data_IF_242090514954
#
_entry.id   IF_242090514954
#
_cell.length_a   1.000
_cell.length_b   1.000
_cell.length_c   1.000
_cell.angle_alpha   90.00
_cell.angle_beta   90.00
_cell.angle_gamma   90.00
#
_symmetry.space_group_name_H-M   'P 1'
#
loop_
_entity.id
_entity.type
_entity.pdbx_description
1 polymer ?
#
# COMPACT_ATOMS: atom_id res chain seq x y z
N UNK A 1 -10.76 -4.94 37.72
CA UNK A 1 -9.55 -3.80 37.96
C UNK A 1 -8.04 -5.00 38.15
N UNK A 2 -8.51 -5.69 39.07
CA UNK A 2 -7.37 -6.64 39.23
C UNK A 2 -6.65 -7.31 38.57
N UNK A 3 -7.44 -8.16 37.52
CA UNK A 3 -6.94 -8.71 36.50
C UNK A 3 -6.28 -8.23 35.80
N UNK A 4 -6.73 -6.58 35.27
CA UNK A 4 -5.54 -5.55 34.79
C UNK A 4 -4.11 -5.46 35.20
N UNK A 5 -4.10 -5.29 36.75
CA UNK A 5 -2.62 -4.89 37.22
C UNK A 5 -1.93 -6.54 37.27
N UNK A 6 -2.71 -7.12 37.77
CA UNK A 6 -1.66 -8.96 36.98
C UNK A 6 -1.17 -9.02 36.24
N UNK A 7 -2.04 -8.34 34.96
CA UNK A 7 -1.22 -8.79 33.11
C UNK A 7 -0.39 -7.27 33.21
N UNK A 8 -0.48 -6.22 33.91
CA UNK A 8 0.55 -5.48 33.55
C UNK A 8 1.65 -5.57 34.39
N UNK A 9 1.69 -6.60 35.53
CA UNK A 9 3.32 -6.93 36.67
C UNK A 9 3.50 -8.16 35.49
N UNK A 10 2.94 -9.07 34.75
CA UNK A 10 3.24 -10.17 34.44
C UNK A 10 4.09 -9.77 33.16
N UNK A 11 3.49 -8.58 32.39
CA UNK A 11 4.55 -8.16 30.94
C UNK A 11 5.50 -7.00 31.59
N UNK A 12 5.49 -6.95 32.71
CA UNK A 12 6.53 -6.15 33.24
C UNK A 12 7.85 -6.11 32.64
N UNK A 13 8.61 -7.32 32.71
CA UNK A 13 10.15 -8.00 32.67
C UNK A 13 10.18 -7.65 30.98
N UNK A 14 9.32 -8.46 30.19
CA UNK A 14 9.19 -8.17 29.02
C UNK A 14 9.57 -7.03 28.34
N UNK A 15 8.69 -5.82 29.07
CA UNK A 15 8.96 -4.67 27.91
C UNK A 15 10.06 -3.91 28.72
N UNK A 16 10.43 -4.17 29.99
CA UNK A 16 12.12 -3.79 30.51
C UNK A 16 13.35 -4.38 29.36
N UNK A 17 13.15 -5.89 28.86
CA UNK A 17 13.98 -6.20 27.93
C UNK A 17 13.65 -6.01 26.80
N UNK A 18 12.89 -5.91 25.98
CA UNK A 18 12.88 -4.89 25.13
C UNK A 18 13.27 -3.86 24.67
N UNK A 19 13.06 -2.66 25.75
CA UNK A 19 13.74 -1.38 26.15
C UNK A 19 14.57 -1.64 26.05
N UNK A 20 15.41 -2.62 26.87
CA UNK A 20 17.10 -2.77 27.02
C UNK A 20 17.60 -3.54 25.55
N UNK A 21 17.13 -4.08 25.15
CA UNK A 21 17.67 -4.58 23.82
C UNK A 21 17.93 -3.24 22.38
N UNK A 22 16.62 -2.47 22.72
CA UNK A 22 16.23 -1.25 22.15
C UNK A 22 17.43 -0.21 22.31
N UNK A 23 17.94 -0.17 23.53
CA UNK A 23 18.67 0.85 24.37
C UNK A 23 20.15 0.74 24.07
N UNK A 24 20.16 -0.74 24.02
CA UNK A 24 21.87 -1.16 23.88
C UNK A 24 21.96 -1.31 21.88
N UNK A 25 21.05 -1.32 21.33
CA UNK A 25 21.25 -1.05 19.49
C UNK A 25 21.56 0.73 19.19
N UNK A 26 20.61 1.71 19.93
CA UNK A 26 20.91 2.71 19.94
C UNK A 26 22.54 3.19 20.25
N UNK A 27 23.03 2.53 21.54
CA UNK A 27 24.40 2.58 22.15
C UNK A 27 25.07 2.26 20.74
N UNK A 28 24.88 0.99 20.10
CA UNK A 28 25.77 0.48 19.22
C UNK A 28 26.03 1.36 17.56
N UNK A 29 24.62 1.96 17.58
CA UNK A 29 24.45 2.83 16.40
C UNK A 29 25.33 4.10 17.12
N UNK A 30 25.31 4.56 18.01
CA UNK A 30 26.20 6.28 17.97
C UNK A 30 27.59 5.84 18.21
N UNK A 31 28.32 4.39 18.92
CA UNK A 31 29.62 4.16 18.79
C UNK A 31 30.22 3.93 17.81
N UNK A 32 29.05 3.26 16.24
CA UNK A 32 29.79 3.02 15.22
C UNK A 32 29.91 4.64 14.41
N UNK A 33 28.71 5.33 14.45
CA UNK A 33 29.29 6.68 14.01
C UNK A 33 29.77 7.81 14.44
N UNK A 34 30.52 7.64 15.76
CA UNK A 34 31.18 8.24 16.40
C UNK A 34 32.52 7.51 15.75
N UNK A 35 32.61 6.21 15.37
CA UNK A 35 33.88 5.99 14.31
C UNK A 35 33.97 6.61 13.19
N UNK A 36 33.14 6.91 12.29
CA UNK A 36 33.38 7.74 11.29
C UNK A 36 33.41 8.74 11.48
N UNK A 37 32.98 9.70 12.28
CA UNK A 37 33.16 11.26 12.82
C UNK A 37 34.57 11.71 12.51
N UNK A 38 35.75 11.04 12.51
CA UNK A 38 36.87 11.16 12.73
C UNK A 38 37.15 11.45 11.33
N UNK A 39 36.53 11.22 10.33
CA UNK A 39 37.01 11.50 8.87
C UNK A 39 36.14 12.46 8.34
N UNK A 40 35.19 13.09 8.98
CA UNK A 40 34.77 14.42 7.79
C UNK A 40 35.20 15.89 8.03
N UNK A 41 35.97 16.07 6.61
CA UNK A 41 36.64 17.63 6.73
C UNK A 41 35.85 18.32 5.62
N UNK A 42 34.57 17.80 5.19
CA UNK A 42 33.77 19.18 4.95
C UNK A 42 32.48 19.89 5.79
N UNK A 43 32.61 20.76 5.97
CA UNK A 43 30.90 21.57 6.79
C UNK A 43 29.41 20.77 6.47
N UNK A 44 29.46 20.00 5.21
CA UNK A 44 28.01 19.69 4.58
C UNK A 44 27.58 18.62 5.49
N UNK A 45 28.59 17.47 5.84
CA UNK A 45 28.65 16.48 6.32
C UNK A 45 28.54 16.65 8.28
N UNK A 46 28.85 17.60 8.55
CA UNK A 46 29.21 18.28 9.88
C UNK A 46 27.48 18.62 10.18
N UNK A 47 26.61 19.26 8.98
CA UNK A 47 25.44 19.65 9.27
C UNK A 47 24.30 18.33 9.23
N UNK A 48 24.86 17.16 8.07
CA UNK A 48 23.56 16.27 8.32
C UNK A 48 24.26 15.64 9.23
N UNK A 49 24.79 15.48 9.66
CA UNK A 49 24.95 14.53 11.23
C UNK A 49 24.51 15.12 12.39
N UNK A 50 24.63 16.62 12.27
CA UNK A 50 23.61 17.12 13.14
C UNK A 50 22.23 17.24 13.52
N UNK A 51 21.45 16.92 12.18
CA UNK A 51 19.95 16.50 12.15
C UNK A 51 20.50 14.91 12.83
N UNK A 52 20.78 13.75 12.43
CA UNK A 52 20.54 12.78 12.45
C UNK A 52 20.73 12.41 14.43
N UNK A 53 21.86 13.40 14.93
CA UNK A 53 21.64 13.60 16.50
C UNK A 53 20.40 13.68 16.35
N UNK A 54 19.51 14.39 16.12
CA UNK A 54 18.35 14.68 16.69
C UNK A 54 16.90 14.14 16.93
N UNK A 55 17.68 12.83 16.08
CA UNK A 55 16.78 11.40 15.96
C UNK A 55 17.20 10.48 17.05
N UNK A 56 18.51 10.16 16.66
CA UNK A 56 18.85 9.25 17.85
C UNK A 56 18.81 9.91 19.66
N UNK A 57 18.85 11.17 19.80
CA UNK A 57 18.27 12.17 20.68
C UNK A 57 16.57 11.66 21.26
N UNK A 58 16.12 11.55 20.31
CA UNK A 58 14.32 12.15 20.34
C UNK A 58 13.50 10.33 20.76
N UNK A 59 14.54 9.56 20.12
CA UNK A 59 14.21 8.14 20.30
C UNK A 59 14.86 7.75 21.77
N UNK A 60 15.91 7.82 21.94
CA UNK A 60 16.45 7.91 23.33
C UNK A 60 15.59 8.55 24.63
N UNK A 61 15.11 9.69 24.15
CA UNK A 61 14.02 10.24 25.50
C UNK A 61 12.88 9.30 25.60
N UNK A 62 12.13 9.20 24.48
CA UNK A 62 11.04 8.18 24.46
C UNK A 62 11.37 7.37 25.15
N UNK A 63 12.44 6.28 24.95
CA UNK A 63 12.83 4.94 25.56
C UNK A 63 12.87 5.32 26.94
N UNK A 64 13.39 6.64 27.44
CA UNK A 64 13.13 6.52 29.11
C UNK A 64 11.98 7.02 29.67
N UNK A 65 11.22 7.60 28.60
CA UNK A 65 9.51 7.90 29.58
C UNK A 65 9.38 6.74 29.34
N UNK A 66 9.13 5.79 28.33
CA UNK A 66 8.64 4.68 28.58
C UNK A 66 8.97 3.86 29.79
N UNK A 67 10.17 3.67 30.07
CA UNK A 67 10.59 3.53 31.41
C UNK A 67 10.59 3.91 32.37
N UNK A 68 10.84 5.57 32.68
CA UNK A 68 9.89 6.19 33.74
C UNK A 68 8.41 5.68 33.80
N UNK A 69 7.87 5.83 33.21
CA UNK A 69 6.09 5.35 33.14
C UNK A 69 5.51 4.11 33.50
N UNK A 70 6.57 3.21 32.99
CA UNK A 70 6.13 1.79 33.51
C UNK A 70 6.75 1.25 34.67
N UNK A 71 8.19 1.85 35.36
CA UNK A 71 8.75 1.73 36.89
C UNK A 71 7.49 2.11 37.70
N UNK A 72 7.46 4.20 37.39
CA UNK A 72 5.91 4.62 37.87
C UNK A 72 5.00 4.00 38.36
N UNK A 73 4.02 3.32 37.39
CA UNK A 73 3.47 2.48 37.06
C UNK A 73 3.47 0.90 38.17
N UNK A 74 4.36 0.32 37.85
CA UNK A 74 4.39 -0.71 38.77
C UNK A 74 4.88 -0.76 40.07
N UNK A 75 5.42 0.33 40.37
CA UNK A 75 5.82 0.57 42.04
C UNK A 75 5.40 1.59 42.59
N UNK A 76 4.68 2.47 42.15
CA UNK A 76 4.36 3.32 43.02
C UNK A 76 3.03 3.64 43.01
N UNK A 77 2.24 3.19 42.13
CA UNK A 77 0.68 3.16 42.23
C UNK A 77 0.34 1.60 42.76
N UNK A 78 1.26 0.25 42.25
CA UNK A 78 0.71 -1.01 42.64
C UNK A 78 0.68 -0.54 44.49
N UNK A 79 2.13 -0.12 45.45
CA UNK A 79 2.02 0.42 46.62
C UNK A 79 1.25 1.49 47.02
N UNK A 80 0.90 2.35 46.44
CA UNK A 80 -0.38 3.06 46.69
C UNK A 80 -1.59 2.52 47.06
N UNK A 81 -1.99 1.38 45.78
CA UNK A 81 -3.38 0.62 46.39
C UNK A 81 -3.64 -0.50 46.89
N UNK A 82 -2.38 -1.17 47.46
CA UNK A 82 -2.49 -1.89 48.51
C UNK A 82 -3.46 -1.83 49.77
N UNK A 83 -3.42 -0.15 50.24
CA UNK A 83 -4.20 -0.29 51.62
C UNK A 83 -5.43 -0.53 51.12
N UNK A 84 -6.34 0.21 50.26
CA UNK A 84 -7.64 0.50 49.63
C UNK A 84 -8.12 -1.34 49.47
N UNK A 85 -7.42 -1.81 48.65
CA UNK A 85 -7.85 -3.15 48.14
C UNK A 85 -7.68 -4.64 49.47
N UNK A 86 -7.24 -4.11 50.37
CA UNK A 86 -7.30 -5.04 51.91
C UNK A 86 -8.53 -4.51 52.37
N UNK A 87 -9.02 -3.25 51.94
CA UNK A 87 -10.12 -3.04 53.06
C UNK A 87 -11.23 -3.55 52.31
N UNK A 88 -11.66 -3.50 51.16
CA UNK A 88 -12.21 -4.27 50.65
C UNK A 88 -12.46 -5.84 50.26
N UNK A 89 -11.33 -6.11 50.71
CA UNK A 89 -11.30 -8.05 50.66
C UNK A 89 -11.32 -8.50 52.46
N UNK A 90 -12.45 -7.91 53.28
CA UNK A 90 -12.31 -8.14 54.45
C UNK A 90 -14.14 -8.91 54.13
N UNK A 91 -14.40 -9.83 54.63
CA UNK A 91 -15.74 -11.25 54.03
C UNK A 91 -16.78 -10.62 54.65
N UNK A 92 -17.89 -9.50 54.13
CA UNK A 92 -19.34 -9.47 54.49
C UNK A 92 -19.72 -10.95 54.84
N UNK A 93 -20.73 -11.02 55.61
CA UNK A 93 -20.93 -12.34 56.43
C UNK A 93 -22.15 -12.75 55.34
N UNK A 94 -21.92 -14.07 55.66
CA UNK A 94 -22.96 -15.51 54.75
C UNK A 94 -24.11 -15.29 55.00
N UNK A 95 -24.87 -15.24 53.59
CA UNK A 95 -25.93 -15.35 53.02
C UNK A 95 -26.34 -16.87 52.61
N UNK A 96 -27.05 -17.41 53.77
CA UNK A 96 -28.14 -19.17 53.66
C UNK A 96 -29.14 -18.69 52.95
N UNK A 97 -28.27 -19.75 51.94
CA UNK A 97 -29.85 -19.93 50.73
C UNK A 97 -30.09 -20.93 50.97
N UNK A 98 -31.64 -21.08 51.43
CA UNK A 98 -32.27 -22.43 51.86
C UNK A 98 -32.90 -22.88 50.05
N UNK A 99 -32.61 -24.02 49.60
CA UNK A 99 -33.05 -25.12 48.71
C UNK A 99 -34.50 -25.57 48.28
N UNK A 100 -35.09 -24.63 47.24
CA UNK A 100 -36.77 -25.18 47.41
C UNK A 100 -36.59 -26.31 45.72
N UNK A 101 -36.90 -27.51 46.18
CA UNK A 101 -37.01 -28.40 44.60
C UNK A 101 -38.10 -28.35 43.60
N UNK A 102 -37.42 -28.81 42.91
CA UNK A 102 -38.13 -29.54 41.48
C UNK A 102 -38.83 -30.37 41.53
N UNK A 103 -39.35 -29.75 40.03
CA UNK A 103 -40.60 -30.81 39.46
C UNK A 103 -40.19 -30.42 38.11
N UNK A 104 -39.88 -31.98 37.12
CA UNK A 104 -39.52 -31.90 35.94
C UNK A 104 -40.79 -33.21 35.66
N UNK A 105 -41.31 -33.04 34.23
CA UNK A 105 -42.12 -33.71 33.86
C UNK A 105 -41.20 -34.10 32.39
N UNK A 106 -41.64 -35.50 32.19
CA UNK A 106 -41.06 -36.20 30.82
C UNK A 106 -41.12 -35.91 29.53
N UNK A 107 -40.90 -35.79 28.43
CA UNK A 107 -41.11 -35.97 26.95
C UNK A 107 -41.79 -37.21 26.49
N UNK A 108 -42.77 -36.54 25.15
CA UNK A 108 -43.48 -37.64 24.44
C UNK A 108 -42.72 -37.54 22.90
N UNK A 109 -42.50 -38.71 22.47
CA UNK A 109 -42.25 -39.81 21.39
C UNK A 109 -43.63 -39.42 20.98
N UNK A 110 -43.44 -39.64 19.61
CA UNK A 110 -44.08 -40.38 18.03
C UNK A 110 -43.95 -40.31 16.83
N UNK A 111 -43.73 -41.37 16.17
CA UNK A 111 -43.12 -41.87 14.79
C UNK A 111 -44.08 -41.83 14.12
N UNK A 112 -43.74 -41.82 12.82
CA UNK A 112 -43.85 -42.71 11.92
C UNK A 112 -43.91 -41.72 10.48
N UNK A 113 -42.75 -42.64 9.56
CA UNK A 113 -42.52 -43.13 8.11
C UNK A 113 -43.56 -42.12 7.25
N UNK A 114 -42.53 -41.43 5.88
CA UNK A 114 -42.82 -42.08 4.63
C UNK A 114 -42.04 -41.15 3.61
N UNK A 115 -41.12 -41.85 3.15
CA UNK A 115 -40.80 -41.00 1.53
C UNK A 115 -42.09 -42.00 0.55
N UNK A 116 -42.27 -41.43 -0.75
CA UNK A 116 -41.05 -41.07 -1.87
C UNK A 116 -41.83 -39.96 -3.09
N UNK A 117 -41.25 -39.43 -3.86
CA UNK A 117 -40.96 -38.95 -5.47
C UNK A 117 -41.96 -38.77 -6.02
N UNK A 118 -42.02 -37.53 -6.51
CA UNK A 118 -42.55 -37.42 -8.36
C UNK A 118 -41.52 -36.26 -8.77
N UNK A 119 -40.72 -36.86 -10.25
CA UNK A 119 -39.69 -35.82 -11.13
C UNK A 119 -40.39 -35.31 -12.21
N UNK A 120 -39.99 -35.06 -13.19
CA UNK A 120 -39.16 -33.87 -13.77
C UNK A 120 -40.02 -32.49 -14.79
N UNK A 121 -39.59 -31.79 -14.73
CA UNK A 121 -39.68 -31.07 -16.42
C UNK A 121 -39.08 -29.59 -16.78
N UNK A 122 -37.97 -29.64 -17.21
CA UNK A 122 -37.77 -29.36 -19.33
C UNK A 122 -37.84 -27.61 -18.99
N UNK A 123 -36.99 -26.80 -19.39
CA UNK A 123 -36.18 -27.17 -20.33
C UNK A 123 -35.26 -25.77 -20.95
N UNK A 124 -33.83 -25.89 -21.48
CA UNK A 124 -32.81 -25.22 -21.73
C UNK A 124 -33.00 -24.83 -23.11
N UNK A 125 -33.54 -23.93 -24.31
CA UNK A 125 -33.47 -23.58 -25.30
C UNK A 125 -32.25 -22.39 -25.51
N UNK A 126 -31.12 -23.07 -25.89
CA UNK A 126 -30.75 -23.29 -27.43
C UNK A 126 -30.45 -21.66 -27.82
N UNK A 127 -29.63 -21.27 -28.29
CA UNK A 127 -28.59 -21.63 -29.52
C UNK A 127 -28.55 -20.54 -30.68
N UNK A 128 -27.37 -20.17 -30.68
CA UNK A 128 -26.66 -19.43 -32.24
C UNK A 128 -27.94 -19.03 -33.31
N UNK A 129 -28.00 -17.66 -33.51
CA UNK A 129 -28.02 -17.34 -35.23
C UNK A 129 -27.19 -16.44 -35.46
N UNK A 130 -25.90 -17.05 -36.25
CA UNK A 130 -25.37 -16.35 -37.03
C UNK A 130 -25.98 -16.26 -38.41
N UNK A 131 -26.02 -15.09 -39.46
CA UNK A 131 -26.42 -14.24 -40.73
C UNK A 131 -25.07 -13.81 -41.00
N UNK A 132 -24.71 -14.03 -42.06
CA UNK A 132 -24.14 -13.45 -43.00
C UNK A 132 -24.97 -13.47 -44.24
N UNK A 133 -25.18 -12.37 -45.15
CA UNK A 133 -25.51 -12.32 -46.47
C UNK A 133 -24.29 -10.92 -47.49
N UNK A 134 -23.07 -11.65 -47.81
CA UNK A 134 -22.70 -11.43 -49.00
C UNK A 134 -24.01 -10.50 -49.73
N UNK A 135 -23.02 -9.38 -50.65
CA UNK A 135 -23.31 -9.11 -51.55
C UNK A 135 -21.87 -8.06 -52.34
N UNK A 136 -21.77 -8.81 -53.37
CA UNK A 136 -21.14 -8.69 -54.67
C UNK A 136 -21.68 -7.27 -55.22
N UNK A 137 -20.84 -6.52 -55.51
CA UNK A 137 -20.91 -5.07 -56.02
C UNK A 137 -19.20 -4.93 -56.99
N UNK A 138 -19.92 -5.28 -58.10
CA UNK A 138 -19.04 -5.22 -59.71
C UNK A 138 -18.37 -3.93 -59.42
N UNK A 139 -16.82 -4.09 -60.18
CA UNK A 139 -16.21 -3.02 -60.48
C UNK A 139 -16.64 -1.89 -61.47
N UNK A 140 -16.51 -0.70 -61.42
CA UNK A 140 -15.64 0.56 -62.54
C UNK A 140 -14.35 0.83 -62.29
N UNK A 141 -14.20 1.87 -63.34
CA UNK A 141 -12.33 1.62 -64.40
C UNK A 141 -11.73 2.64 -63.27
N UNK A 142 -11.30 1.82 -63.06
CA UNK A 142 -9.72 3.10 -62.83
C UNK A 142 -9.00 3.83 -63.83
N UNK A 143 -9.00 5.37 -63.39
CA UNK A 143 -8.00 6.04 -64.48
C UNK A 143 -7.06 6.23 -63.71
N UNK A 144 -5.89 5.57 -63.88
CA UNK A 144 -4.29 5.22 -63.65
C UNK A 144 -3.61 6.56 -63.49
N UNK A 145 -3.87 7.72 -62.87
CA UNK A 145 -2.87 8.67 -62.57
C UNK A 145 -1.78 8.30 -61.80
N UNK A 146 -0.43 7.89 -62.90
CA UNK A 146 0.62 7.90 -62.27
C UNK A 146 1.64 9.03 -61.83
N UNK A 147 1.13 8.84 -60.53
CA UNK A 147 1.88 9.67 -59.61
C UNK A 147 2.75 8.69 -58.82
N UNK A 148 4.52 9.48 -58.75
CA UNK A 148 5.37 8.74 -58.46
C UNK A 148 5.03 8.55 -56.78
N UNK A 149 5.60 7.27 -56.22
CA UNK A 149 5.28 6.87 -55.27
C UNK A 149 5.84 8.20 -53.97
N UNK A 150 5.14 8.39 -53.10
CA UNK A 150 5.58 9.33 -51.85
C UNK A 150 6.94 8.43 -51.51
N UNK A 151 7.81 9.01 -51.13
CA UNK A 151 9.38 8.37 -50.23
C UNK A 151 8.67 8.80 -48.90
N UNK A 152 7.99 7.20 -48.78
CA UNK A 152 7.52 7.51 -46.89
C UNK A 152 8.61 7.88 -46.33
N UNK A 153 8.07 9.15 -45.50
CA UNK A 153 8.62 10.02 -44.46
C UNK A 153 8.83 8.82 -43.80
N UNK A 154 10.15 8.68 -43.03
CA UNK A 154 10.09 7.83 -42.29
C UNK A 154 8.88 8.33 -40.19
N UNK A 155 8.68 7.05 -40.49
CA UNK A 155 7.48 7.08 -39.34
C UNK A 155 8.16 7.57 -38.05
N UNK A 156 8.04 8.52 -37.06
CA UNK A 156 8.60 9.09 -35.88
C UNK A 156 8.82 7.50 -35.01
N UNK A 157 9.94 6.99 -34.67
CA UNK A 157 10.45 6.08 -34.16
C UNK A 157 9.96 6.21 -32.09
N UNK A 158 9.15 5.75 -32.20
CA UNK A 158 8.41 5.54 -30.93
C UNK A 158 9.77 4.77 -29.98
N UNK A 159 10.20 5.43 -28.95
CA UNK A 159 11.22 4.73 -28.12
C UNK A 159 11.15 4.96 -26.57
N UNK A 160 11.52 4.05 -26.02
CA UNK A 160 11.05 3.64 -24.49
C UNK A 160 11.46 4.95 -23.97
N UNK A 161 11.10 5.40 -23.18
CA UNK A 161 11.96 5.91 -21.89
C UNK A 161 13.26 5.48 -21.43
N UNK A 162 14.49 6.31 -21.24
CA UNK A 162 15.47 5.76 -20.71
C UNK A 162 15.13 6.27 -18.67
N UNK A 163 14.74 5.38 -18.13
CA UNK A 163 14.73 5.44 -16.84
C UNK A 163 16.39 4.97 -16.51
N UNK A 164 16.65 6.08 -15.79
CA UNK A 164 17.56 6.11 -14.30
C UNK A 164 17.65 4.56 -13.61
N UNK A 165 16.50 4.92 -13.02
CA UNK A 165 15.91 3.14 -11.86
C UNK A 165 15.23 2.28 -12.35
N UNK A 166 15.90 0.95 -12.20
CA UNK A 166 15.23 -0.23 -12.28
C UNK A 166 14.22 -0.66 -11.90
N UNK A 167 13.77 0.02 -11.07
CA UNK A 167 12.33 0.13 -10.01
C UNK A 167 11.56 0.72 -10.27
N UNK A 168 11.53 1.89 -10.91
CA UNK A 168 10.84 2.94 -11.75
C UNK A 168 10.73 2.82 -13.45
N UNK A 169 10.42 2.57 -13.66
CA UNK A 169 10.14 2.19 -15.26
C UNK A 169 8.92 2.49 -16.01
N UNK A 170 8.50 3.54 -16.89
CA UNK A 170 7.51 3.28 -17.68
C UNK A 170 8.27 2.99 -19.38
N UNK A 171 7.29 1.34 -19.63
CA UNK A 171 7.78 1.19 -21.01
C UNK A 171 6.87 2.09 -22.50
N UNK A 172 5.90 1.88 -21.89
CA UNK A 172 4.49 2.68 -22.68
C UNK A 172 3.53 3.35 -21.90
N UNK A 173 3.91 4.87 -22.50
CA UNK A 173 4.15 5.16 -23.90
C UNK A 173 5.14 5.31 -24.06
N UNK A 174 6.07 6.00 -25.46
CA UNK A 174 7.51 5.92 -25.37
C UNK A 174 7.29 7.61 -25.72
N UNK A 175 8.86 7.80 -25.63
CA UNK A 175 8.98 9.02 -25.82
C UNK A 175 8.16 9.63 -27.22
N UNK A 176 7.58 10.64 -26.98
CA UNK A 176 7.19 11.60 -28.00
C UNK A 176 6.30 10.66 -28.77
N UNK A 177 5.61 9.88 -28.02
CA UNK A 177 4.30 9.20 -29.04
C UNK A 177 3.35 9.79 -28.46
N UNK A 178 2.22 9.62 -29.81
CA UNK A 178 1.08 10.61 -30.04
C UNK A 178 0.33 9.51 -29.58
N UNK A 179 -0.58 10.00 -28.62
CA UNK A 179 -1.86 9.65 -27.71
C UNK A 179 -3.36 9.92 -27.55
N UNK A 180 -4.12 9.02 -28.03
CA UNK A 180 -5.44 9.60 -28.00
C UNK A 180 -6.66 8.66 -27.24
N UNK A 181 -7.26 9.46 -26.78
CA UNK A 181 -8.61 8.55 -25.87
C UNK A 181 -8.00 7.86 -24.57
N UNK A 182 -8.23 6.65 -24.21
CA UNK A 182 -7.90 6.06 -23.18
C UNK A 182 -6.85 5.33 -23.22
N UNK A 183 -5.43 5.45 -22.83
CA UNK A 183 -4.45 4.93 -22.80
C UNK A 183 -3.78 4.20 -21.45
N UNK A 184 -2.87 2.95 -21.61
CA UNK A 184 -2.48 1.91 -20.60
C UNK A 184 -1.12 2.45 -20.69
N UNK A 185 -0.78 3.20 -19.57
CA UNK A 185 0.69 3.30 -19.12
C UNK A 185 0.90 2.16 -18.20
N UNK A 186 2.04 1.17 -19.12
CA UNK A 186 2.86 0.11 -18.81
C UNK A 186 4.26 0.51 -18.52
N UNK A 187 4.84 -0.58 -17.14
CA UNK A 187 5.28 -0.02 -16.84
C UNK A 187 6.03 -1.31 -15.36
N UNK A 188 7.11 -0.63 -14.70
CA UNK A 188 8.08 -1.58 -13.36
C UNK A 188 7.83 -0.29 -12.36
N UNK A 189 6.93 -0.51 -11.40
CA UNK A 189 6.63 0.26 -10.05
C UNK A 189 7.32 -0.74 -8.93
N UNK A 190 7.98 -1.22 -8.87
CA UNK A 190 8.52 -2.05 -7.39
C UNK A 190 9.65 -1.64 -6.40
N UNK A 191 9.55 -1.53 -5.05
CA UNK A 191 10.66 -1.20 -4.16
C UNK A 191 10.04 -2.16 -3.20
N UNK A 192 11.27 -3.15 -1.95
CA UNK A 192 11.46 -3.65 -1.44
C UNK A 192 10.36 -3.03 -0.12
N UNK A 193 10.41 -1.98 -0.14
CA UNK A 193 9.71 -0.89 0.94
C UNK A 193 8.59 -0.12 0.41
N UNK A 194 8.10 -0.66 -0.61
CA UNK A 194 6.92 0.28 -1.19
C UNK A 194 5.77 0.41 -0.79
N UNK A 195 5.44 1.79 -0.37
CA UNK A 195 4.44 2.10 0.22
C UNK A 195 3.48 2.50 -1.09
N UNK A 196 3.21 3.32 -1.77
CA UNK A 196 3.02 3.53 -3.51
C UNK A 196 3.73 3.69 -4.32
N UNK A 197 2.73 3.66 -5.46
CA UNK A 197 3.25 4.66 -6.97
C UNK A 197 2.46 5.27 -6.78
N UNK A 198 3.05 6.40 -7.56
CA UNK A 198 1.43 7.54 -8.42
C UNK A 198 2.80 7.85 -9.74
N UNK A 199 1.77 7.93 -10.62
CA UNK A 199 2.15 8.85 -12.02
C UNK A 199 1.52 9.92 -11.92
N UNK A 200 1.92 11.46 -12.15
CA UNK A 200 1.84 12.34 -12.35
C UNK A 200 2.18 13.27 -14.03
N UNK A 201 1.31 14.04 -13.65
CA UNK A 201 1.00 15.06 -15.27
C UNK A 201 1.91 16.57 -15.26
N UNK A 202 2.47 16.91 -16.29
CA UNK A 202 3.05 18.46 -16.46
C UNK A 202 2.71 18.87 -17.82
N UNK A 203 2.49 20.21 -18.30
CA UNK A 203 3.00 20.39 -19.68
C UNK A 203 3.90 20.33 -19.75
N UNK A 204 4.33 19.80 -20.96
CA UNK A 204 6.03 19.16 -20.82
C UNK A 204 7.40 20.29 -21.19
N UNK A 205 8.35 20.33 -19.87
CA UNK A 205 9.30 21.38 -19.93
C UNK A 205 8.75 22.19 -18.42
N UNK A 206 7.19 21.83 -17.95
CA UNK A 206 7.50 22.45 -16.68
C UNK A 206 7.44 21.21 -15.86
N UNK A 207 7.50 22.09 -14.44
CA UNK A 207 7.73 21.51 -13.12
C UNK A 207 5.84 21.37 -12.28
N UNK A 208 5.15 21.94 -12.84
CA UNK A 208 4.12 21.81 -12.48
C UNK A 208 3.04 20.31 -12.50
N UNK A 209 3.04 19.48 -11.19
CA UNK A 209 3.18 18.41 -11.07
C UNK A 209 1.86 18.08 -10.50
N UNK A 210 0.53 17.67 -11.30
CA UNK A 210 -0.96 16.98 -11.37
C UNK A 210 -0.48 15.50 -10.99
N UNK A 211 -1.91 14.75 -9.96
CA UNK A 211 -1.62 13.67 -10.31
C UNK A 211 -2.80 13.22 -11.04
N UNK A 212 -2.45 11.80 -11.31
CA UNK A 212 -3.30 10.99 -12.42
C UNK A 212 -3.95 9.77 -11.84
N UNK A 213 -2.66 8.76 -11.70
CA UNK A 213 -3.10 7.46 -10.89
C UNK A 213 -1.97 7.15 -10.33
N UNK A 214 -2.60 5.68 -9.11
CA UNK A 214 -1.81 5.52 -8.32
C UNK A 214 -2.03 3.95 -7.70
N UNK A 215 -1.19 3.37 -6.84
CA UNK A 215 -1.36 2.49 -6.09
C UNK A 215 -0.78 2.15 -5.35
N UNK A 216 -1.24 1.01 -4.15
CA UNK A 216 0.02 0.79 -3.18
C UNK A 216 0.16 -0.44 -3.80
N UNK A 217 0.10 -1.60 -4.70
CA UNK A 217 0.57 -2.26 -4.86
C UNK A 217 2.03 -2.75 -5.78
N UNK A 218 2.96 -3.64 -5.70
CA UNK A 218 3.66 -3.62 -6.76
C UNK A 218 3.76 -4.12 -8.36
N UNK A 219 4.22 -3.44 -9.46
CA UNK A 219 3.74 -3.42 -10.62
C UNK A 219 5.41 -3.79 -11.34
N UNK A 220 5.53 -5.43 -12.14
CA UNK A 220 6.53 -5.43 -12.44
C UNK A 220 6.14 -5.78 -13.95
N UNK A 221 6.92 -5.09 -15.02
CA UNK A 221 6.19 -5.03 -16.30
C UNK A 221 4.97 -5.34 -16.93
N UNK A 222 4.09 -4.21 -16.03
CA UNK A 222 2.40 -4.40 -16.06
C UNK A 222 2.08 -3.12 -15.97
N UNK A 223 0.67 -2.99 -16.20
CA UNK A 223 -0.26 -2.06 -16.18
C UNK A 223 -0.36 -1.19 -15.06
N UNK A 224 0.64 -0.10 -15.29
CA UNK A 224 0.72 1.27 -13.76
C UNK A 224 -0.78 1.36 -13.97
N UNK A 225 -1.22 1.98 -14.66
CA UNK A 225 -2.72 2.87 -14.96
C UNK A 225 -3.06 2.59 -16.54
N UNK A 226 -4.27 3.21 -15.86
CA UNK A 226 -5.56 3.35 -17.28
C UNK A 226 -6.01 5.06 -17.32
N UNK A 227 -5.41 5.67 -18.16
CA UNK A 227 -5.68 7.13 -18.33
C UNK A 227 -6.48 7.66 -19.76
N UNK A 228 -7.22 8.38 -19.02
CA UNK A 228 -8.27 9.52 -20.30
C UNK A 228 -7.72 10.31 -20.77
N UNK A 229 -7.35 10.85 -21.56
CA UNK A 229 -6.39 11.46 -21.95
C UNK A 229 -6.93 12.78 -22.68
N UNK A 230 -8.51 12.86 -22.32
CA UNK A 230 -9.41 14.30 -22.45
C UNK A 230 -9.13 14.99 -21.45
N UNK A 231 -8.52 14.79 -20.41
CA UNK A 231 -8.47 15.62 -18.92
C UNK A 231 -7.25 16.59 -19.51
N UNK A 232 -6.18 15.76 -19.99
CA UNK A 232 -5.16 16.39 -20.25
C UNK A 232 -5.13 17.47 -21.38
N UNK A 233 -6.08 17.55 -22.24
CA UNK A 233 -6.29 18.34 -23.60
C UNK A 233 -5.34 17.90 -24.91
N UNK A 234 -5.13 18.81 -25.72
CA UNK A 234 -4.62 18.71 -26.56
C UNK A 234 -3.37 18.97 -26.54
N UNK A 235 -1.56 18.41 -26.71
CA UNK A 235 -0.69 19.39 -26.31
C UNK A 235 0.37 18.21 -25.94
N UNK A 236 1.47 18.98 -25.67
CA UNK A 236 2.65 17.97 -25.18
C UNK A 236 2.57 18.10 -23.73
N UNK A 237 2.55 16.71 -23.59
CA UNK A 237 2.66 16.15 -21.80
C UNK A 237 3.67 15.75 -21.38
N UNK A 238 4.29 15.69 -19.89
CA UNK A 238 5.24 15.02 -19.63
C UNK A 238 4.25 13.88 -18.67
N UNK A 239 4.44 13.03 -18.46
CA UNK A 239 4.51 11.89 -17.54
C UNK A 239 5.46 11.44 -16.53
N UNK A 240 4.83 11.57 -15.47
CA UNK A 240 5.87 11.06 -14.26
C UNK A 240 5.53 9.96 -13.88
N UNK A 241 6.17 8.96 -13.28
CA UNK A 241 6.32 7.77 -12.44
C UNK A 241 7.20 8.24 -11.14
N UNK A 242 6.64 8.28 -9.86
CA UNK A 242 6.97 8.41 -8.24
C UNK A 242 6.84 7.40 -8.00
N UNK A 243 7.67 6.25 -7.43
CA UNK A 243 7.63 5.53 -6.46
C UNK A 243 7.90 5.63 -4.97
N UNK A 244 6.91 5.93 -3.91
CA UNK A 244 7.40 6.22 -2.40
C UNK A 244 7.64 4.89 -2.35
N UNK A 245 7.99 4.73 -0.79
CA UNK A 245 8.49 3.78 0.08
C UNK A 245 8.01 4.16 1.72
N UNK A 246 8.01 3.68 2.33
CA UNK A 246 7.61 3.64 3.69
C UNK A 246 8.17 4.78 4.73
N UNK A 247 8.82 5.15 4.40
CA UNK A 247 9.63 6.45 4.53
C UNK A 247 9.37 7.36 4.24
N UNK A 248 9.00 7.44 2.95
CA UNK A 248 8.41 8.85 2.44
C UNK A 248 9.64 9.29 1.15
N UNK A 249 10.29 8.78 1.53
CA UNK A 249 11.98 8.83 -0.04
C UNK A 249 11.13 7.83 -1.24
N UNK A 250 11.63 8.56 -2.17
CA UNK A 250 11.43 8.35 -3.61
C UNK A 250 12.77 8.21 -4.34
N UNK A 251 13.28 7.38 -5.09
CA UNK A 251 13.88 7.32 -6.18
C UNK A 251 14.31 7.99 -6.92
N UNK A 252 15.13 8.36 -8.15
CA UNK A 252 14.76 9.35 -9.01
C UNK A 252 13.41 9.09 -10.25
N UNK A 253 12.05 9.93 -10.48
CA UNK A 253 11.61 9.21 -11.26
C UNK A 253 11.67 8.94 -12.57
N UNK A 254 10.93 7.74 -13.30
CA UNK A 254 11.00 7.72 -14.44
C UNK A 254 10.00 9.20 -15.29
N UNK A 255 10.27 9.75 -16.16
CA UNK A 255 9.87 10.80 -17.10
C UNK A 255 9.79 10.45 -18.58
N UNK A 256 8.30 10.91 -19.18
CA UNK A 256 8.11 10.52 -20.25
C UNK A 256 7.61 11.49 -20.88
N UNK A 257 7.74 12.23 -22.27
CA UNK A 257 7.08 12.57 -23.09
C UNK A 257 6.19 12.46 -23.94
N UNK A 258 5.15 12.90 -24.06
CA UNK A 258 3.70 11.89 -25.02
C UNK A 258 3.22 13.37 -25.80
N UNK A 259 2.57 13.03 -26.42
CA UNK A 259 1.84 13.98 -27.30
C UNK A 259 0.28 13.87 -27.28
N UNK A 260 -0.81 14.41 -27.18
CA UNK A 260 -2.30 13.90 -27.15
C UNK A 260 -2.85 14.56 -27.93
N UNK A 261 -3.65 14.11 -28.42
CA UNK A 261 -4.62 14.48 -30.05
C UNK A 261 -6.17 13.88 -29.42
N UNK A 262 -6.89 14.28 -28.84
CA UNK A 262 -7.89 13.46 -28.77
C UNK A 262 -8.78 14.23 -29.90
#
# INVERSE_FOLDING_TARGET
>A
MQILIDYIATYAPWIYFVCGVVALYQMYRTWLVRAERRQAVFSLEREKAVRDLGNIFSTAMLLLVVMGVTYFTSTTLVRALEPMVEEARSPSPEIDFVPTPTNTPLPISDAANSLPQLVPTVDPAATAETVTPTAEVLAAPTVAVTVAPPTATPAPIVQAPVCANGNSIILRPGTNETVRGVITVVGTASHPNLQYYKIEYAPAGTANWGYLAGDQNAVINGVLATIDTSVLGNGAWTLRLVVVDQTGNYPEPCQVTIYVEN
#
